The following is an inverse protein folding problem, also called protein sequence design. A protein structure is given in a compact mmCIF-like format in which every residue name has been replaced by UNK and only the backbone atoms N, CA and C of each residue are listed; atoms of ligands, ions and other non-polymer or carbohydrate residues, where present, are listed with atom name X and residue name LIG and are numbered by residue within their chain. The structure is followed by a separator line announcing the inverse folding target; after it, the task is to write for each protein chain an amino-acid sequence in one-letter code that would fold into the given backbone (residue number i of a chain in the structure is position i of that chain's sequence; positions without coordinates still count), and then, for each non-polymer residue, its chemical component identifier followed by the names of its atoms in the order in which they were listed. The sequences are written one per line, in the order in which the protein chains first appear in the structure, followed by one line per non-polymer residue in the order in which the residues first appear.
data_IF_873139269300
#
_entry.id   IF_873139269300
#
_cell.length_a   1.000
_cell.length_b   1.000
_cell.length_c   1.000
_cell.angle_alpha   90.00
_cell.angle_beta   90.00
_cell.angle_gamma   90.00
#
_symmetry.space_group_name_H-M   'P 1'
#
loop_
_entity.id
_entity.type
_entity.pdbx_description
1 polymer ?
#
# COMPACT_ATOMS: atom_id res chain seq x y z
N UNK A 1 -16.12 9.78 -24.37
CA UNK A 1 -16.17 8.64 -22.58
C UNK A 1 -16.85 9.72 -22.10
N UNK A 2 -17.45 9.05 -21.19
CA UNK A 2 -18.79 9.81 -20.36
C UNK A 2 -17.25 10.24 -19.23
N UNK A 3 -17.60 11.86 -18.63
CA UNK A 3 -16.72 12.08 -17.06
C UNK A 3 -16.45 10.92 -16.11
N UNK A 4 -17.27 10.19 -16.18
CA UNK A 4 -17.51 9.22 -15.37
C UNK A 4 -16.48 7.87 -15.37
N UNK A 5 -16.12 7.60 -16.84
CA UNK A 5 -15.15 6.60 -17.32
C UNK A 5 -13.41 7.46 -16.68
N UNK A 6 -13.43 8.57 -17.04
CA UNK A 6 -12.31 9.28 -16.59
C UNK A 6 -11.97 9.31 -14.89
N UNK A 7 -13.17 9.44 -13.93
CA UNK A 7 -13.16 8.96 -12.79
C UNK A 7 -12.78 8.00 -12.29
N UNK A 8 -13.11 6.98 -12.72
CA UNK A 8 -12.94 5.52 -12.49
C UNK A 8 -11.34 5.07 -13.08
N UNK A 9 -10.62 5.91 -13.69
CA UNK A 9 -9.43 5.45 -14.45
C UNK A 9 -8.29 6.48 -13.29
N UNK A 10 -8.85 7.76 -13.07
CA UNK A 10 -8.64 8.14 -12.04
C UNK A 10 -7.98 7.45 -10.63
N UNK A 11 -9.40 6.67 -10.24
CA UNK A 11 -9.97 6.03 -8.93
C UNK A 11 -8.32 4.55 -9.30
N UNK A 12 -8.74 3.88 -10.48
CA UNK A 12 -7.52 2.72 -10.60
C UNK A 12 -6.21 3.26 -10.34
N UNK A 13 -6.11 4.61 -11.00
CA UNK A 13 -4.42 4.91 -10.57
C UNK A 13 -4.10 4.88 -9.15
N UNK A 14 -5.09 5.08 -8.59
CA UNK A 14 -4.77 5.80 -7.14
C UNK A 14 -5.27 4.28 -6.32
N UNK A 15 -5.29 2.91 -6.55
CA UNK A 15 -5.19 1.81 -5.91
C UNK A 15 -3.73 1.38 -5.66
N UNK A 16 -2.76 2.09 -5.91
CA UNK A 16 -1.58 2.02 -5.63
C UNK A 16 -1.56 2.36 -3.85
N UNK A 17 -2.51 3.32 -3.79
CA UNK A 17 -2.31 3.96 -2.24
C UNK A 17 -3.05 2.29 -1.13
N UNK A 18 -3.82 1.51 -1.52
CA UNK A 18 -4.03 0.51 -1.01
C UNK A 18 -3.38 -0.74 -0.93
N UNK A 19 -2.38 -0.77 -1.64
CA UNK A 19 -1.10 -1.91 -2.13
C UNK A 19 -1.74 -2.56 -3.43
N UNK A 20 -2.66 -2.16 -4.00
CA UNK A 20 -3.25 -2.85 -5.42
C UNK A 20 -2.25 -2.19 -6.67
N UNK A 21 -2.01 -3.01 -7.45
CA UNK A 21 -1.72 -2.60 -8.71
C UNK A 21 -2.68 -2.25 -9.67
N UNK A 22 -2.50 -1.25 -10.75
CA UNK A 22 -3.59 -0.54 -11.28
C UNK A 22 -3.52 -1.42 -12.83
N UNK A 23 -2.68 -1.94 -12.99
CA UNK A 23 -2.43 -3.08 -14.06
C UNK A 23 -3.49 -4.42 -14.24
N UNK A 24 -3.63 -4.61 -13.02
CA UNK A 24 -4.45 -5.90 -12.85
C UNK A 24 -6.51 -5.32 -13.17
N UNK A 25 -6.57 -4.10 -13.45
CA UNK A 25 -8.01 -3.53 -13.46
C UNK A 25 -7.41 -2.23 -14.97
N UNK A 26 -6.91 -2.80 -15.84
CA UNK A 26 -6.43 -2.68 -16.72
C UNK A 26 -6.10 -1.67 -17.34
N UNK A 27 -5.45 -0.38 -16.69
CA UNK A 27 -5.15 0.96 -16.88
C UNK A 27 -4.51 1.29 -17.89
N UNK A 28 -3.64 0.27 -17.99
CA UNK A 28 -2.67 0.46 -19.69
C UNK A 28 -3.27 0.53 -20.73
N UNK A 29 -4.18 -0.70 -21.00
CA UNK A 29 -5.05 -1.07 -22.48
C UNK A 29 -6.46 0.58 -22.17
N UNK A 30 -7.20 1.03 -20.96
CA UNK A 30 -7.73 1.66 -21.18
C UNK A 30 -7.58 3.32 -21.32
N UNK A 31 -6.02 3.51 -21.04
CA UNK A 31 -5.13 4.59 -21.40
C UNK A 31 -5.19 4.56 -23.02
N UNK A 32 -4.68 3.46 -23.30
CA UNK A 32 -4.36 3.42 -24.82
C UNK A 32 -5.74 3.64 -25.70
N UNK A 33 -6.78 2.55 -25.30
CA UNK A 33 -7.78 2.86 -26.07
C UNK A 33 -8.85 4.47 -25.82
N UNK A 34 -8.33 4.75 -24.73
CA UNK A 34 -9.44 6.55 -24.59
C UNK A 34 -8.66 7.17 -25.41
N UNK A 35 -7.18 7.11 -26.01
CA UNK A 35 -6.54 8.20 -27.05
C UNK A 35 -7.47 7.31 -28.20
N UNK A 36 -7.05 6.21 -29.04
CA UNK A 36 -7.76 5.70 -29.95
C UNK A 36 -9.26 6.61 -29.88
N UNK A 37 -10.34 6.38 -29.23
CA UNK A 37 -11.24 7.12 -29.52
C UNK A 37 -11.55 8.53 -29.43
N UNK A 38 -10.21 9.13 -28.95
CA UNK A 38 -10.50 10.40 -29.05
C UNK A 38 -9.95 11.18 -30.50
N UNK A 39 -9.11 10.15 -31.14
CA UNK A 39 -9.07 10.01 -32.85
C UNK A 39 -9.48 9.73 -33.62
N UNK A 40 -10.62 8.42 -33.22
CA UNK A 40 -11.43 7.77 -34.43
C UNK A 40 -13.01 9.08 -34.30
N UNK A 41 -13.06 9.37 -33.38
CA UNK A 41 -14.46 10.74 -33.17
C UNK A 41 -14.40 12.10 -33.93
N UNK A 42 -12.71 12.36 -34.52
CA UNK A 42 -12.54 13.51 -35.19
C UNK A 42 -12.40 13.01 -36.72
N UNK A 43 -12.52 11.72 -36.58
CA UNK A 43 -12.10 11.26 -38.17
C UNK A 43 -13.50 10.29 -38.60
N UNK A 44 -14.26 10.06 -37.83
CA UNK A 44 -15.53 9.58 -37.81
C UNK A 44 -15.57 8.22 -38.56
N UNK A 45 -14.43 8.00 -38.04
CA UNK A 45 -13.98 6.07 -38.22
C UNK A 45 -15.10 5.17 -37.84
N UNK A 46 -15.35 4.60 -38.68
CA UNK A 46 -16.42 3.62 -38.40
C UNK A 46 -16.39 2.32 -37.24
N UNK A 47 -14.75 1.88 -36.42
CA UNK A 47 -14.22 1.90 -35.73
C UNK A 47 -14.41 2.01 -34.33
N UNK A 48 -14.77 3.41 -34.32
CA UNK A 48 -15.06 4.07 -32.99
C UNK A 48 -16.09 3.07 -32.02
N UNK A 49 -17.58 2.64 -32.77
CA UNK A 49 -18.72 2.00 -32.52
C UNK A 49 -17.60 0.53 -31.19
N UNK A 50 -16.71 -0.13 -32.53
CA UNK A 50 -16.24 -1.15 -31.69
C UNK A 50 -15.24 -0.66 -30.49
N UNK A 51 -14.45 0.41 -30.54
CA UNK A 51 -13.52 0.70 -29.34
C UNK A 51 -14.08 1.30 -28.59
N UNK A 52 -15.61 1.63 -28.47
CA UNK A 52 -16.42 2.29 -27.09
C UNK A 52 -16.66 1.13 -26.36
N UNK A 53 -17.25 -0.08 -26.84
CA UNK A 53 -17.78 -1.31 -26.45
C UNK A 53 -16.67 -1.69 -26.02
N UNK A 54 -15.41 -1.81 -26.27
CA UNK A 54 -14.47 -2.68 -25.55
C UNK A 54 -13.87 -1.84 -24.40
N UNK A 55 -14.03 -0.49 -24.80
CA UNK A 55 -13.76 0.21 -23.59
C UNK A 55 -14.66 0.41 -22.71
N UNK A 56 -15.96 0.17 -22.50
CA UNK A 56 -16.90 -0.33 -21.96
C UNK A 56 -16.72 -1.64 -21.19
N UNK A 57 -16.52 -2.83 -22.01
CA UNK A 57 -16.04 -3.87 -21.41
C UNK A 57 -15.33 -4.01 -19.77
N UNK A 58 -14.09 -3.53 -20.59
CA UNK A 58 -12.94 -2.94 -19.88
C UNK A 58 -13.46 -1.74 -18.20
N UNK A 59 -14.14 -1.07 -18.34
CA UNK A 59 -14.52 -0.41 -17.17
C UNK A 59 -15.30 -0.73 -16.79
N UNK A 60 -15.96 -1.67 -16.98
CA UNK A 60 -16.99 -2.61 -16.15
C UNK A 60 -16.54 -3.76 -15.17
N UNK A 61 -15.67 -4.02 -16.07
CA UNK A 61 -14.78 -5.78 -15.97
C UNK A 61 -13.47 -4.61 -14.23
N UNK A 62 -13.31 -3.61 -15.13
CA UNK A 62 -12.00 -2.77 -13.90
C UNK A 62 -13.17 -3.03 -12.51
N UNK A 63 -14.34 -2.28 -12.66
CA UNK A 63 -15.15 -1.93 -11.84
C UNK A 63 -15.42 -2.89 -10.67
N UNK A 64 -15.72 -3.81 -10.94
CA UNK A 64 -16.24 -4.93 -10.56
C UNK A 64 -14.97 -5.58 -9.98
N UNK A 65 -14.00 -5.88 -10.58
CA UNK A 65 -12.69 -6.56 -10.15
C UNK A 65 -11.95 -5.89 -8.68
N UNK A 66 -12.01 -4.70 -9.05
CA UNK A 66 -11.63 -3.35 -8.36
C UNK A 66 -12.14 -3.39 -6.82
N UNK A 67 -13.80 -3.31 -7.34
CA UNK A 67 -14.62 -3.84 -5.83
C UNK A 67 -14.73 -4.79 -4.87
N UNK A 68 -14.77 -5.85 -5.52
CA UNK A 68 -14.22 -6.69 -5.11
C UNK A 68 -13.17 -6.85 -4.45
N UNK A 69 -11.80 -6.49 -4.74
CA UNK A 69 -10.94 -6.66 -4.04
C UNK A 69 -10.69 -5.79 -3.19
N UNK A 70 -11.38 -4.60 -2.97
CA UNK A 70 -11.53 -3.23 -2.31
C UNK A 70 -11.98 -3.85 -1.20
N UNK A 71 -12.87 -4.38 -0.90
CA UNK A 71 -13.68 -5.42 -0.11
C UNK A 71 -13.81 -6.36 0.70
N UNK A 72 -13.23 -7.36 -0.05
CA UNK A 72 -12.66 -8.59 0.45
C UNK A 72 -11.17 -8.85 0.40
N UNK A 73 -10.64 -8.70 0.08
CA UNK A 73 -8.70 -8.48 -0.73
C UNK A 73 -9.04 -9.40 -2.10
N UNK A 74 -7.65 -9.32 -2.57
CA UNK A 74 -7.71 -9.77 -3.97
C UNK A 74 -7.17 -11.32 -3.51
N UNK A 75 -6.63 -12.19 -2.39
CA UNK A 75 -6.58 -13.19 -2.11
C UNK A 75 -7.31 -13.85 -1.59
N UNK A 76 -8.23 -14.44 -1.69
CA UNK A 76 -8.90 -15.47 -1.12
C UNK A 76 -8.49 -16.80 0.15
N UNK A 77 -8.57 -16.18 0.99
CA UNK A 77 -7.72 -16.96 2.35
C UNK A 77 -8.58 -18.06 2.51
N UNK A 78 -10.11 -18.08 2.53
CA UNK A 78 -10.80 -19.51 2.98
C UNK A 78 -10.96 -20.49 2.11
N UNK A 79 -10.50 -20.09 0.84
CA UNK A 79 -10.09 -21.22 -0.02
C UNK A 79 -9.35 -21.73 -0.84
N UNK A 80 -8.08 -22.03 -0.46
CA UNK A 80 -7.19 -22.17 -1.09
C UNK A 80 -7.00 -22.70 -2.14
N UNK A 81 -8.75 -23.30 -2.87
CA UNK A 81 -8.91 -23.36 -4.33
C UNK A 81 -9.62 -22.30 -4.68
N UNK A 82 -9.39 -21.36 -5.64
CA UNK A 82 -9.71 -20.60 -6.72
C UNK A 82 -11.19 -20.77 -7.07
N UNK A 83 -12.33 -21.46 -5.96
CA UNK A 83 -13.81 -21.09 -5.90
C UNK A 83 -14.83 -19.84 -6.54
N UNK A 84 -14.95 -19.41 -7.79
CA UNK A 84 -15.87 -18.90 -7.90
C UNK A 84 -16.91 -19.02 -7.48
N UNK A 85 -16.81 -18.31 -5.75
CA UNK A 85 -18.22 -17.78 -5.46
C UNK A 85 -18.54 -16.53 -5.76
N UNK A 86 -18.70 -16.55 -6.47
CA UNK A 86 -18.88 -15.28 -7.17
C UNK A 86 -19.81 -14.68 -7.94
N UNK A 87 -21.17 -15.91 -7.58
CA UNK A 87 -22.42 -15.60 -7.53
C UNK A 87 -23.05 -14.85 -6.91
N UNK A 88 -22.93 -15.01 -5.52
CA UNK A 88 -23.69 -14.14 -4.72
C UNK A 88 -22.72 -12.55 -4.62
N UNK A 89 -21.15 -12.44 -4.59
CA UNK A 89 -20.65 -11.81 -5.03
C UNK A 89 -20.56 -10.76 -6.19
N UNK A 90 -21.25 -11.16 -6.98
CA UNK A 90 -21.29 -10.61 -8.63
C UNK A 90 -22.59 -9.91 -8.59
N UNK A 91 -23.82 -10.61 -7.86
CA UNK A 91 -24.96 -9.74 -7.62
C UNK A 91 -24.75 -8.69 -7.25
N UNK A 92 -24.12 -8.26 -6.02
CA UNK A 92 -24.04 -7.39 -5.06
C UNK A 92 -22.75 -6.38 -5.94
N UNK A 93 -22.17 -6.75 -6.53
CA UNK A 93 -21.14 -5.87 -6.95
C UNK A 93 -21.76 -5.17 -8.76
N UNK A 94 -22.25 -6.12 -9.02
CA UNK A 94 -23.30 -4.92 -10.27
C UNK A 94 -24.55 -4.05 -9.36
N UNK A 95 -25.32 -4.52 -8.34
CA UNK A 95 -25.75 -3.83 -7.72
C UNK A 95 -25.78 -1.99 -7.65
N UNK A 96 -24.35 -2.32 -7.31
CA UNK A 96 -23.43 -1.08 -6.65
C UNK A 96 -23.08 -0.67 -7.82
N UNK A 97 -22.56 -1.10 -8.62
CA UNK A 97 -22.12 -0.68 -10.45
C UNK A 97 -23.45 -0.09 -11.06
N UNK A 98 -24.67 -0.92 -10.80
CA UNK A 98 -26.03 0.16 -11.45
C UNK A 98 -26.27 1.15 -10.73
N UNK A 99 -26.23 1.04 -9.21
CA UNK A 99 -26.47 2.09 -8.63
C UNK A 99 -25.22 3.56 -8.80
N UNK A 100 -24.17 3.37 -9.07
CA UNK A 100 -23.18 3.87 -9.15
C UNK A 100 -23.21 5.04 -10.99
N UNK A 101 -23.71 4.26 -11.55
CA UNK A 101 -23.87 4.24 -12.86
C UNK A 101 -24.95 5.34 -12.86
N UNK A 102 -26.34 5.43 -12.08
CA UNK A 102 -27.54 5.99 -11.88
C UNK A 102 -26.98 7.47 -11.14
N UNK A 103 -26.32 7.52 -10.15
CA UNK A 103 -26.05 8.42 -9.27
C UNK A 103 -24.56 9.40 -10.32
N UNK A 104 -23.87 8.58 -10.88
CA UNK A 104 -22.51 9.50 -11.74
C UNK A 104 -21.68 9.26 -10.14
N UNK A 105 -21.56 8.36 -9.22
CA UNK A 105 -20.48 8.43 -8.16
C UNK A 105 -19.91 6.96 -8.22
N UNK A 106 -18.97 6.99 -9.58
CA UNK A 106 -17.99 5.77 -9.25
C UNK A 106 -17.09 5.67 -8.46
N UNK A 107 -16.36 6.94 -7.96
CA UNK A 107 -15.82 7.19 -7.27
C UNK A 107 -15.73 6.55 -5.80
N UNK A 108 -16.66 7.36 -5.89
CA UNK A 108 -17.40 7.25 -3.86
C UNK A 108 -18.24 5.92 -3.81
N UNK A 109 -18.63 5.11 -4.64
CA UNK A 109 -19.33 4.24 -4.15
C UNK A 109 -17.51 2.98 -4.12
N UNK A 110 -16.46 2.99 -4.77
CA UNK A 110 -15.41 2.14 -4.40
C UNK A 110 -14.55 2.39 -3.26
N UNK A 111 -14.84 3.62 -3.05
CA UNK A 111 -13.88 4.14 -2.12
C UNK A 111 -15.06 3.87 -0.59
N UNK A 112 -16.49 3.81 -0.54
CA UNK A 112 -17.23 3.07 0.50
C UNK A 112 -16.84 2.20 0.58
N UNK A 113 -15.85 1.11 -0.26
CA UNK A 113 -15.89 -0.67 0.15
C UNK A 113 -14.22 -0.55 0.80
N UNK A 114 -13.53 0.11 0.57
CA UNK A 114 -12.18 0.06 1.65
C UNK A 114 -12.86 0.48 3.23
N UNK A 115 -11.68 -0.89 3.90
CA UNK A 115 -12.06 -0.71 5.66
C UNK A 115 -11.54 0.92 6.03
N UNK A 116 -12.33 1.57 6.58
CA UNK A 116 -12.72 3.13 7.31
C UNK A 116 -12.10 2.93 8.62
N UNK A 117 -11.18 2.00 9.21
CA UNK A 117 -10.57 2.25 10.29
C UNK A 117 -9.45 2.53 9.80
N UNK A 118 -9.05 3.33 11.76
CA UNK A 118 -7.94 3.85 11.92
C UNK A 118 -6.21 3.11 11.60
N UNK A 119 -6.31 1.93 11.80
CA UNK A 119 -5.32 0.87 11.40
C UNK A 119 -5.13 0.77 9.66
N UNK A 120 -6.03 0.54 9.37
CA UNK A 120 -6.12 0.91 7.53
C UNK A 120 -5.41 1.89 7.20
N UNK A 121 -5.93 2.73 7.76
CA UNK A 121 -5.62 4.35 7.27
C UNK A 121 -4.01 4.04 7.70
N UNK A 122 -3.37 3.83 8.46
CA UNK A 122 -2.22 3.75 9.48
C UNK A 122 -1.41 3.46 8.40
N UNK A 123 -1.55 2.11 8.05
CA UNK A 123 -1.13 1.12 6.83
C UNK A 123 -1.13 1.90 5.40
N UNK A 124 -1.88 2.58 5.17
CA UNK A 124 -1.51 3.29 3.65
C UNK A 124 -0.76 4.75 4.17
N UNK A 125 -0.63 5.27 5.19
CA UNK A 125 -0.02 6.35 5.03
C UNK A 125 1.67 5.85 5.28
N UNK A 126 1.51 4.39 6.12
CA UNK A 126 3.15 4.07 6.24
C UNK A 126 2.98 3.53 4.73
N UNK A 127 2.96 3.41 3.91
CA UNK A 127 2.99 2.60 2.60
C UNK A 127 3.12 3.84 1.71
N UNK A 128 2.66 4.82 1.79
CA UNK A 128 3.19 6.41 0.88
C UNK A 128 4.25 6.97 1.61
N UNK A 129 4.76 6.78 2.70
CA UNK A 129 5.68 6.99 3.23
C UNK A 129 7.11 6.01 2.90
N UNK A 130 7.06 5.19 3.29
CA UNK A 130 8.06 3.73 2.71
C UNK A 130 8.25 4.16 0.97
N UNK A 131 7.36 4.33 0.35
CA UNK A 131 7.55 4.45 -1.04
C UNK A 131 8.05 6.00 -1.74
N UNK A 132 7.65 6.74 -0.52
CA UNK A 132 8.33 8.35 -1.37
C UNK A 132 10.27 8.23 -0.39
N UNK A 133 10.25 7.34 0.70
CA UNK A 133 11.34 6.99 1.04
C UNK A 133 12.22 6.25 0.07
N UNK A 134 12.07 5.26 -0.51
CA UNK A 134 12.04 4.09 -1.69
C UNK A 134 12.39 5.24 -2.54
N UNK A 135 11.91 5.89 -3.63
CA UNK A 135 12.10 7.42 -4.66
C UNK A 135 13.37 8.21 -3.92
N UNK A 136 13.42 8.11 -2.95
CA UNK A 136 14.66 9.21 -2.53
C UNK A 136 16.15 7.81 -2.24
N UNK A 137 15.97 6.56 -2.58
CA UNK A 137 16.87 5.38 -2.38
C UNK A 137 16.93 4.79 -1.26
N UNK A 138 16.09 4.98 -0.40
CA UNK A 138 15.51 4.22 0.84
C UNK A 138 16.50 4.62 2.18
N UNK A 139 17.16 3.81 2.78
CA UNK A 139 17.91 3.69 4.02
C UNK A 139 19.10 2.63 3.66
N UNK A 140 20.38 3.13 3.82
CA UNK A 140 21.43 2.42 3.60
C UNK A 140 21.68 0.90 4.56
N UNK A 141 22.16 0.07 4.16
CA UNK A 141 22.21 -0.86 5.15
C UNK A 141 23.65 -0.34 6.05
N UNK A 142 23.23 -1.33 7.34
CA UNK A 142 24.35 -0.95 8.52
C UNK A 142 25.69 -1.87 8.12
N UNK A 143 26.72 -1.51 7.88
CA UNK A 143 27.82 -2.98 8.44
C UNK A 143 27.59 -3.06 9.32
N UNK A 144 28.31 -4.35 9.79
CA UNK A 144 27.69 -5.01 10.89
C UNK A 144 28.43 -5.08 12.10
N UNK A 145 27.51 -4.63 13.04
CA UNK A 145 27.38 -3.40 13.77
C UNK A 145 27.34 -3.94 15.47
N UNK A 146 27.52 -5.04 15.68
CA UNK A 146 27.32 -5.81 17.01
C UNK A 146 27.94 -5.33 17.85
N UNK A 147 27.09 -4.89 19.41
CA UNK A 147 27.10 -4.44 20.07
C UNK A 147 27.92 -2.71 20.16
N UNK A 148 26.96 -1.84 19.36
CA UNK A 148 26.87 -0.62 19.70
C UNK A 148 26.23 -0.22 20.83
N UNK A 149 26.98 0.09 21.87
CA UNK A 149 25.96 1.22 22.63
C UNK A 149 26.67 2.20 24.17
N UNK A 150 25.86 2.48 24.45
CA UNK A 150 25.99 4.30 25.39
C UNK A 150 27.57 4.11 25.34
N UNK A 151 27.78 5.56 25.13
CA UNK A 151 29.88 5.47 25.42
C UNK A 151 30.49 5.07 24.26
N UNK A 152 30.54 4.90 23.56
CA UNK A 152 30.65 3.85 22.44
C UNK A 152 31.52 4.87 21.85
N UNK A 153 32.82 5.02 21.09
CA UNK A 153 33.00 5.75 19.70
C UNK A 153 33.24 4.51 18.82
N UNK A 154 32.41 4.89 17.79
CA UNK A 154 33.11 4.17 16.48
C UNK A 154 32.06 4.74 15.08
N UNK A 155 32.99 4.74 13.84
CA UNK A 155 33.08 4.92 12.79
C UNK A 155 31.27 4.29 12.17
N UNK A 156 31.10 3.76 12.86
CA UNK A 156 29.55 2.61 12.53
C UNK A 156 28.56 3.54 12.98
N UNK A 157 28.68 4.11 13.63
CA UNK A 157 27.58 4.94 14.45
C UNK A 157 26.86 5.63 13.69
N UNK A 158 27.57 6.41 12.52
CA UNK A 158 27.89 7.31 11.93
C UNK A 158 26.65 7.01 10.06
N UNK A 159 26.91 5.62 10.28
CA UNK A 159 25.63 5.21 9.24
C UNK A 159 24.35 4.75 10.47
N UNK A 160 24.70 4.20 11.69
CA UNK A 160 23.20 4.00 12.87
C UNK A 160 22.43 5.35 12.51
N UNK A 161 23.43 6.21 12.62
CA UNK A 161 22.52 7.92 13.13
C UNK A 161 21.87 7.85 11.75
N UNK A 162 22.48 8.09 10.40
CA UNK A 162 21.90 8.07 9.32
C UNK A 162 20.60 7.00 9.38
N UNK A 163 20.63 6.49 9.12
CA UNK A 163 19.54 5.23 9.41
C UNK A 163 18.36 5.29 10.70
N UNK A 164 18.53 6.14 11.15
CA UNK A 164 17.60 6.37 12.87
C UNK A 164 16.58 7.67 11.80
N UNK A 165 17.56 8.55 11.77
CA UNK A 165 17.32 9.72 10.70
C UNK A 165 16.41 9.70 9.67
N UNK A 166 16.65 8.26 8.70
CA UNK A 166 15.78 8.78 7.94
C UNK A 166 14.46 7.94 8.57
N UNK A 167 14.30 7.33 9.30
CA UNK A 167 12.95 6.55 9.54
C UNK A 167 12.07 7.78 10.80
N UNK A 168 12.74 8.71 11.06
CA UNK A 168 12.40 9.50 12.30
C UNK A 168 12.57 9.13 13.71
N UNK A 169 13.46 8.30 13.59
CA UNK A 169 13.77 7.85 15.27
C UNK A 169 14.77 9.04 15.86
N UNK A 170 15.67 9.24 14.90
CA UNK A 170 16.08 10.40 15.45
C UNK A 170 16.23 11.92 14.56
N UNK A 171 16.28 12.99 15.38
CA UNK A 171 16.43 14.09 14.66
C UNK A 171 17.68 14.29 13.98
N UNK A 172 16.87 14.57 13.12
CA UNK A 172 17.60 15.24 11.41
C UNK A 172 18.46 16.00 11.90
N UNK A 173 18.87 17.25 12.55
CA UNK A 173 19.92 17.50 13.29
C UNK A 173 21.09 16.60 13.53
N UNK A 174 21.15 15.79 14.00
CA UNK A 174 21.55 14.76 14.95
C UNK A 174 21.83 13.70 13.95
N UNK A 175 21.75 13.64 12.68
CA UNK A 175 22.13 12.57 11.63
C UNK A 175 23.67 12.94 11.76
N UNK A 176 24.35 13.68 11.82
CA UNK A 176 25.93 13.88 11.38
C UNK A 176 26.56 14.47 12.53
N UNK A 177 26.24 14.28 13.67
CA UNK A 177 26.78 14.65 15.18
C UNK A 177 27.95 13.77 15.24
N UNK A 178 28.91 13.13 14.43
CA UNK A 178 29.89 12.24 15.31
C UNK A 178 29.80 11.17 15.10
N UNK A 179 30.56 10.67 15.62
CA UNK A 179 30.90 8.73 15.59
C UNK A 179 30.68 8.19 17.31
N UNK A 180 30.11 9.54 18.25
CA UNK A 180 29.94 8.99 19.33
C UNK A 180 28.82 8.43 19.56
N UNK A 181 28.64 7.01 20.03
CA UNK A 181 27.58 6.63 20.40
C UNK A 181 26.62 7.57 22.13
N UNK A 182 25.97 8.33 21.35
CA UNK A 182 25.59 9.14 22.78
C UNK A 182 24.23 8.77 23.42
N UNK A 183 23.64 9.76 24.31
CA UNK A 183 21.96 9.75 24.83
C UNK A 183 20.98 9.27 24.05
N UNK A 184 21.41 10.46 22.79
CA UNK A 184 20.26 10.45 21.71
C UNK A 184 20.24 9.20 20.47
N UNK A 185 21.23 8.86 20.41
CA UNK A 185 21.28 7.51 19.80
C UNK A 185 21.11 6.80 20.46
N UNK A 186 20.99 6.46 21.73
CA UNK A 186 20.52 4.84 22.41
C UNK A 186 19.28 5.33 22.76
N UNK A 187 18.34 6.26 22.81
CA UNK A 187 17.07 7.29 22.91
C UNK A 187 16.58 6.33 21.34
N UNK A 188 17.14 6.87 20.11
CA UNK A 188 16.87 6.72 18.69
C UNK A 188 16.05 4.84 18.74
N UNK A 189 18.02 4.59 18.98
CA UNK A 189 17.06 2.71 18.84
C UNK A 189 16.08 2.34 19.74
N UNK A 190 16.48 2.64 21.10
CA UNK A 190 14.68 2.45 21.98
C UNK A 190 14.02 2.62 21.24
N UNK A 191 13.94 3.75 20.78
CA UNK A 191 12.32 4.26 19.57
C UNK A 191 11.78 3.28 18.45
N UNK A 192 13.19 2.97 18.07
CA UNK A 192 12.94 1.78 16.65
C UNK A 192 12.74 0.66 17.43
N UNK A 193 13.47 -0.08 18.48
CA UNK A 193 12.84 -1.35 19.15
C UNK A 193 11.69 -1.80 19.53
N UNK A 194 10.89 -0.38 20.15
CA UNK A 194 9.73 -0.14 20.62
C UNK A 194 8.50 -0.58 19.21
N UNK A 195 8.97 -0.08 18.47
CA UNK A 195 8.56 0.30 16.99
C UNK A 195 8.32 -1.14 16.46
N UNK A 196 9.82 -1.82 16.17
CA UNK A 196 9.79 -3.34 15.69
C UNK A 196 9.10 -4.50 16.52
N UNK A 197 9.23 -4.05 17.96
CA UNK A 197 8.54 -5.49 18.80
C UNK A 197 9.34 -5.75 19.73
N UNK A 198 10.80 -4.80 19.68
CA UNK A 198 12.09 -5.84 20.02
C UNK A 198 12.49 -5.07 21.69
N UNK A 199 13.03 -5.90 22.40
CA UNK A 199 12.87 -4.90 23.94
C UNK A 199 14.04 -3.89 23.49
N UNK A 200 13.60 -2.33 24.00
CA UNK A 200 14.16 -1.23 24.00
C UNK A 200 15.13 -1.18 24.51
N UNK A 201 16.12 -1.88 25.01
CA UNK A 201 17.57 -2.14 25.54
C UNK A 201 18.71 -0.72 25.35
N UNK A 202 18.40 -0.13 24.12
CA UNK A 202 19.02 0.95 23.59
C UNK A 202 20.87 0.78 23.59
N UNK A 203 20.65 -1.07 22.97
CA UNK A 203 21.44 -1.53 22.33
C UNK A 203 21.77 -1.63 21.33
N UNK A 204 22.64 -2.09 19.99
CA UNK A 204 22.18 -2.94 18.96
C UNK A 204 22.70 -4.32 19.16
N UNK A 205 22.13 -5.01 19.04
CA UNK A 205 22.25 -6.49 19.56
C UNK A 205 22.14 -6.98 17.67
N UNK A 206 22.23 -8.13 18.43
CA UNK A 206 21.93 -9.13 16.97
C UNK A 206 20.43 -9.22 16.38
N UNK A 207 19.57 -9.01 16.84
CA UNK A 207 17.87 -8.53 16.34
C UNK A 207 17.83 -7.39 15.90
N UNK A 208 18.07 -6.14 16.70
CA UNK A 208 18.15 -5.09 16.30
C UNK A 208 18.54 -4.57 15.06
N UNK A 209 19.88 -5.00 14.91
CA UNK A 209 20.64 -5.42 13.70
C UNK A 209 20.15 -5.64 12.45
N UNK A 210 19.33 -7.12 12.67
CA UNK A 210 18.72 -7.70 11.59
C UNK A 210 17.31 -6.99 11.04
N UNK A 211 16.62 -6.17 12.10
CA UNK A 211 15.57 -5.20 11.44
C UNK A 211 15.85 -4.22 10.72
N UNK A 212 17.15 -3.44 11.47
CA UNK A 212 18.04 -2.00 11.08
C UNK A 212 18.16 -2.43 9.33
N UNK A 213 18.21 -3.61 8.90
CA UNK A 213 19.22 -4.19 7.80
C UNK A 213 17.73 -4.43 6.65
N UNK A 214 16.74 -4.67 7.32
CA UNK A 214 15.76 -5.09 6.17
C UNK A 214 15.52 -3.99 5.48
N UNK A 215 15.44 -4.69 4.14
CA UNK A 215 15.26 -3.52 3.06
C UNK A 215 14.20 -2.82 2.70
N UNK A 216 14.08 -1.64 2.00
CA UNK A 216 12.82 -0.89 2.09
C UNK A 216 11.56 -1.17 1.55
N UNK A 217 11.93 -2.50 0.26
CA UNK A 217 11.20 -2.69 -0.33
C UNK A 217 10.35 -4.39 0.17
N UNK A 218 11.14 -4.55 0.84
CA UNK A 218 10.97 -5.77 2.13
C UNK A 218 9.53 -5.28 2.97
N UNK A 219 9.87 -4.12 3.41
CA UNK A 219 8.84 -3.16 4.49
C UNK A 219 8.08 -2.88 3.90
N UNK A 220 7.79 -2.57 2.45
CA UNK A 220 6.38 -2.06 1.69
C UNK A 220 5.80 -3.71 1.09
N UNK A 221 6.11 -4.60 0.92
CA UNK A 221 5.79 -5.63 1.02
C UNK A 221 5.33 -6.41 2.02
N UNK A 222 5.46 -6.27 3.02
CA UNK A 222 4.76 -6.23 4.56
C UNK A 222 3.84 -5.60 4.56
N UNK A 223 4.09 -4.04 4.56
CA UNK A 223 2.90 -3.19 4.30
C UNK A 223 1.67 -3.62 3.64
N UNK A 224 2.01 -3.74 2.39
CA UNK A 224 0.95 -4.29 1.24
C UNK A 224 0.35 -5.45 1.47
N UNK A 225 0.77 -6.78 2.30
CA UNK A 225 0.68 -8.15 2.60
C UNK A 225 0.08 -7.58 3.93
N UNK A 226 0.12 -6.75 4.62
CA UNK A 226 -1.19 -6.57 5.90
C UNK A 226 -2.83 -5.52 5.65
N UNK A 227 -2.18 -4.77 4.18
CA UNK A 227 -3.86 -4.08 4.10
C UNK A 227 -4.18 -5.12 3.33
N UNK A 228 -3.54 -6.10 2.66
CA UNK A 228 -4.47 -7.28 2.09
C UNK A 228 -5.42 -7.78 3.23
N UNK A 229 -4.47 -8.54 4.04
CA UNK A 229 -4.99 -8.89 5.29
C UNK A 229 -5.97 -8.20 6.14
N UNK A 230 -5.94 -7.23 5.87
CA UNK A 230 -7.11 -6.62 6.95
C UNK A 230 -8.42 -6.10 6.13
N UNK A 231 -8.35 -6.11 4.97
CA UNK A 231 -9.65 -6.36 4.06
C UNK A 231 -10.29 -7.46 4.72
N UNK A 232 -9.36 -8.78 5.01
CA UNK A 232 -10.27 -10.24 4.76
C UNK A 232 -10.78 -9.76 6.06
N UNK A 233 -10.66 -9.18 7.26
CA UNK A 233 -10.85 -8.97 8.80
C UNK A 233 -12.02 -8.18 8.93
N UNK A 234 -12.36 -7.13 7.67
CA UNK A 234 -13.07 -5.66 7.88
C UNK A 234 -14.51 -6.15 7.42
N UNK A 235 -14.68 -7.22 6.58
CA UNK A 235 -15.83 -8.26 6.77
C UNK A 235 -16.45 -8.99 7.87
N UNK A 236 -15.79 -9.29 8.76
CA UNK A 236 -16.28 -9.90 9.94
C UNK A 236 -16.32 -9.04 11.26
N UNK A 237 -16.22 -7.33 10.82
CA UNK A 237 -16.62 -6.62 12.12
C UNK A 237 -18.12 -6.82 12.78
N UNK A 238 -18.92 -7.27 12.47
CA UNK A 238 -20.36 -7.65 12.68
C UNK A 238 -20.00 -8.92 14.06
N UNK A 239 -19.47 -9.78 13.46
CA UNK A 239 -18.97 -10.88 14.83
C UNK A 239 -18.40 -10.48 16.18
N UNK A 240 -18.61 -10.89 16.82
CA UNK A 240 -17.81 -10.85 18.10
C UNK A 240 -16.50 -11.35 17.98
N UNK A 241 -15.44 -10.57 18.04
CA UNK A 241 -13.88 -11.32 17.30
C UNK A 241 -13.35 -11.11 18.48
N UNK A 242 -12.53 -12.07 19.14
CA UNK A 242 -10.96 -11.55 20.11
C UNK A 242 -9.61 -12.16 19.56
N UNK A 243 -8.89 -10.63 19.29
CA UNK A 243 -7.85 -10.72 18.87
C UNK A 243 -6.91 -11.05 19.58
N UNK A 244 -5.87 -12.00 19.34
CA UNK A 244 -4.64 -12.06 19.77
C UNK A 244 -3.67 -12.09 18.77
N UNK A 245 -2.99 -10.94 19.49
CA UNK A 245 -1.78 -10.33 18.93
C UNK A 245 -0.62 -11.58 19.27
N UNK A 246 -0.18 -12.31 18.53
CA UNK A 246 1.40 -13.43 18.65
C UNK A 246 2.60 -12.80 18.02
#
# INVERSE_FOLDING_TARGET
VKPMADDLILTIKRVVLDGLQPEDYHLSALTVRKREVQILRRTADPLLAYRLAEIDILLTDAFLTLGSHLSKGKVDHETKLARWDSLAAGTYGVKILQEALRTGELAERLSALVPQDTVYEGLRNALRTYRALAAKGGWPAIPDTLGLRLGMSDHRVLALRKRLAVTGDLESKQRSAGRSFDAAVAEGVRRFQRRHGLDPTGEVDSLTRVALNIPIAKRIEQVQANLERWRWFSRKRHERLIRVNV
#
